data_IF_543391655745
#
_entry.id   IF_543391655745
#
_cell.length_a   1.000
_cell.length_b   1.000
_cell.length_c   1.000
_cell.angle_alpha   90.00
_cell.angle_beta   90.00
_cell.angle_gamma   90.00
#
_symmetry.space_group_name_H-M   'P 1'
#
loop_
_entity.id
_entity.type
_entity.pdbx_description
1 polymer ?
#
# COMPACT_ATOMS: atom_id res chain seq x y z
N UNK A 1 -8.20 -3.92 -0.32
CA UNK A 1 -7.80 -2.64 -1.27
C UNK A 1 -6.86 -2.99 -2.37
N UNK A 2 -7.38 -3.34 -3.51
CA UNK A 2 -6.82 -3.87 -4.72
C UNK A 2 -5.35 -3.08 -5.22
N UNK A 3 -4.28 -3.47 -5.72
CA UNK A 3 -2.89 -2.59 -6.41
C UNK A 3 -4.06 -1.64 -7.46
N UNK A 4 -4.81 -1.85 -8.12
CA UNK A 4 -5.06 -0.61 -8.79
C UNK A 4 -5.95 0.15 -8.25
N UNK A 5 -6.59 0.10 -6.88
CA UNK A 5 -7.56 1.06 -6.42
C UNK A 5 -6.39 1.88 -5.51
N UNK A 6 -5.44 1.24 -5.12
CA UNK A 6 -3.96 2.23 -4.78
C UNK A 6 -3.30 3.13 -5.49
N UNK A 7 -2.97 2.48 -6.95
CA UNK A 7 -3.18 3.22 -8.17
C UNK A 7 -3.49 4.60 -8.64
N UNK A 8 -4.94 4.58 -8.88
CA UNK A 8 -5.86 5.10 -8.77
C UNK A 8 -6.00 6.30 -7.99
N UNK A 9 -5.85 6.15 -6.71
CA UNK A 9 -6.13 7.07 -5.36
C UNK A 9 -4.70 8.01 -5.22
N UNK A 10 -3.32 7.17 -5.69
CA UNK A 10 -2.40 7.91 -5.98
C UNK A 10 -2.02 8.55 -7.23
N UNK A 11 -2.80 8.59 -8.02
CA UNK A 11 -3.03 9.55 -9.46
C UNK A 11 -3.78 10.42 -8.98
N UNK A 12 -4.67 10.24 -8.43
CA UNK A 12 -5.47 11.38 -8.41
C UNK A 12 -4.95 12.56 -7.14
N UNK A 13 -3.82 12.19 -6.86
CA UNK A 13 -3.04 12.97 -5.99
C UNK A 13 -1.87 13.73 -6.46
N UNK A 14 -1.76 13.53 -8.07
CA UNK A 14 -1.20 14.09 -8.98
C UNK A 14 0.50 13.41 -8.87
N UNK A 15 0.90 12.71 -7.99
CA UNK A 15 2.43 11.67 -8.27
C UNK A 15 2.10 10.72 -9.36
N UNK A 16 3.43 10.88 -10.41
CA UNK A 16 3.42 9.97 -11.46
C UNK A 16 4.10 8.71 -10.81
N UNK A 17 2.98 7.88 -10.71
CA UNK A 17 3.46 6.71 -9.75
C UNK A 17 4.16 5.68 -10.93
N UNK A 18 5.62 5.21 -10.53
CA UNK A 18 6.51 4.12 -11.47
C UNK A 18 5.50 2.75 -10.63
N UNK A 19 5.94 1.86 -11.60
CA UNK A 19 5.24 0.53 -11.56
C UNK A 19 5.56 -0.23 -9.91
N UNK A 20 6.42 0.22 -8.96
CA UNK A 20 7.00 -0.58 -7.79
C UNK A 20 6.90 0.67 -6.76
N UNK A 21 6.11 2.11 -6.99
CA UNK A 21 5.39 2.98 -5.87
C UNK A 21 4.78 2.27 -4.75
N UNK A 22 4.10 1.51 -5.10
CA UNK A 22 3.07 1.01 -4.55
C UNK A 22 3.93 0.01 -2.87
N UNK A 23 4.74 -0.44 -3.57
CA UNK A 23 5.40 -1.52 -2.70
C UNK A 23 6.62 -0.90 -1.65
N UNK A 24 6.74 0.33 -2.29
CA UNK A 24 7.62 1.27 -1.09
C UNK A 24 6.89 1.93 -0.50
N UNK A 25 5.80 2.60 -1.07
CA UNK A 25 4.68 3.16 -0.26
C UNK A 25 4.71 2.19 1.34
N UNK A 26 3.94 1.02 0.55
CA UNK A 26 3.62 0.06 1.80
C UNK A 26 5.08 -0.50 2.72
N UNK A 27 6.12 -0.45 2.32
CA UNK A 27 7.61 -0.71 3.41
C UNK A 27 7.50 0.49 3.94
N UNK A 28 7.29 1.96 3.73
CA UNK A 28 7.55 3.47 4.59
C UNK A 28 6.34 2.95 5.19
N UNK A 29 5.31 2.69 4.79
CA UNK A 29 4.09 2.97 5.98
C UNK A 29 4.28 1.81 7.24
N UNK A 30 4.73 0.64 6.70
CA UNK A 30 4.84 -0.68 7.71
C UNK A 30 6.01 -0.12 8.55
N UNK A 31 7.28 0.77 8.40
CA UNK A 31 8.25 1.53 9.08
C UNK A 31 7.98 2.52 10.09
N UNK A 32 6.64 3.52 9.66
CA UNK A 32 6.05 3.92 10.83
C UNK A 32 5.00 3.41 11.58
N UNK A 33 4.42 2.44 11.34
CA UNK A 33 2.90 2.09 11.88
C UNK A 33 2.97 0.43 12.59
N UNK A 34 4.26 0.46 11.98
CA UNK A 34 4.32 -0.96 12.59
C UNK A 34 4.52 -2.34 11.34
N UNK A 35 5.31 -3.00 11.55
CA UNK A 35 5.56 -4.27 10.35
C UNK A 35 4.18 -5.07 10.18
N UNK A 36 3.50 -5.24 11.00
CA UNK A 36 2.29 -6.22 11.47
C UNK A 36 1.12 -5.50 11.05
N UNK A 37 1.02 -4.25 10.90
CA UNK A 37 -0.17 -3.19 10.33
C UNK A 37 -1.15 -3.39 8.85
N UNK A 38 -0.04 -3.61 8.46
CA UNK A 38 -0.59 -4.10 6.52
C UNK A 38 0.27 -5.24 6.17
N UNK A 39 -1.02 -6.30 5.83
CA UNK A 39 -0.48 -7.22 5.29
C UNK A 39 -1.18 -7.18 3.84
N UNK A 40 -0.39 -8.36 3.28
CA UNK A 40 -0.10 -9.04 1.89
C UNK A 40 -0.90 -9.42 1.64
N UNK A 41 -1.81 -9.87 0.82
CA UNK A 41 -3.03 -10.87 0.36
C UNK A 41 -2.37 -10.87 -0.92
N UNK A 42 -1.81 -12.64 -1.40
CA UNK A 42 -1.38 -12.65 -2.65
C UNK A 42 -2.74 -12.72 -4.08
N UNK A 43 -2.31 -12.15 -4.95
CA UNK A 43 -3.53 -11.99 -5.79
C UNK A 43 -4.53 -11.36 -5.61
N UNK A 44 -4.85 -10.72 -4.66
CA UNK A 44 -6.00 -9.79 -4.59
C UNK A 44 -5.30 -8.14 -3.26
N UNK A 45 -4.51 -8.38 -3.05
CA UNK A 45 -4.13 -6.76 -2.71
C UNK A 45 -3.37 -6.59 -1.25
N UNK A 46 -3.71 -5.64 -0.39
CA UNK A 46 -3.32 -5.58 0.84
C UNK A 46 -4.63 -5.09 1.86
N UNK A 47 -4.31 -5.23 2.78
CA UNK A 47 -5.32 -5.43 4.04
C UNK A 47 -4.89 -4.46 5.19
N UNK A 48 -5.35 -3.66 6.14
CA UNK A 48 -4.82 -3.46 7.22
C UNK A 48 -4.90 -4.49 8.30
N UNK A 49 -3.91 -5.24 8.77
CA UNK A 49 -3.83 -6.05 10.40
C UNK A 49 -4.32 -4.41 11.53
N UNK A 50 -4.30 -5.68 12.60
CA UNK A 50 -4.94 -5.17 13.70
C UNK A 50 -3.96 -3.93 14.13
N UNK A 51 -4.04 -2.66 13.98
CA UNK A 51 -3.23 -1.85 14.92
C UNK A 51 -3.24 -2.14 16.37
N UNK A 52 -2.21 -2.58 16.62
CA UNK A 52 -1.75 -2.63 18.38
C UNK A 52 -1.53 -1.13 19.12
#
# INVERSE_FOLDING_TARGET
>A
ITRDQLEEALYAWGEEIESNAIEVFIYQLRKKIGSSSIKTIRGLGYRMGDLK
#
